data_IF_181812100588
#
_entry.id   IF_181812100588
#
_cell.length_a   1.000
_cell.length_b   1.000
_cell.length_c   1.000
_cell.angle_alpha   90.00
_cell.angle_beta   90.00
_cell.angle_gamma   90.00
#
_symmetry.space_group_name_H-M   'P 1'
#
loop_
_entity.id
_entity.type
_entity.pdbx_description
1 polymer ?
#
# COMPACT_ATOMS: atom_id res chain seq x y z
N UNK A 1 -5.12 -11.33 2.35
CA UNK A 1 -3.64 -10.66 3.16
C UNK A 1 -2.78 -10.24 2.04
N UNK A 2 -3.20 -8.73 1.97
CA UNK A 2 -2.48 -7.42 0.64
C UNK A 2 -1.41 -7.43 1.48
N UNK A 3 -0.30 -6.48 1.24
CA UNK A 3 0.86 -5.74 1.92
C UNK A 3 0.81 -4.61 0.34
N UNK A 4 0.95 -3.08 1.21
CA UNK A 4 0.66 -2.16 0.69
C UNK A 4 2.05 -1.55 1.15
N UNK A 5 2.69 -0.62 -0.05
CA UNK A 5 4.17 -0.53 0.19
C UNK A 5 3.88 1.48 -0.17
N UNK A 6 4.35 2.27 1.21
CA UNK A 6 4.27 4.02 1.13
C UNK A 6 5.69 4.13 0.82
N UNK A 7 5.77 4.69 -0.15
CA UNK A 7 7.49 5.59 -0.35
C UNK A 7 7.12 6.85 -0.34
N UNK A 8 8.02 7.77 -0.42
CA UNK A 8 8.30 9.14 -0.19
C UNK A 8 7.45 9.92 1.21
N UNK A 9 7.58 8.88 2.24
CA UNK A 9 6.91 9.39 3.49
C UNK A 9 7.69 10.71 4.20
N UNK A 10 7.19 11.46 4.67
CA UNK A 10 7.91 12.66 5.31
C UNK A 10 8.61 12.12 6.69
N UNK A 11 9.56 12.34 7.23
CA UNK A 11 10.29 12.05 7.91
C UNK A 11 9.58 12.69 9.43
N UNK A 12 8.05 13.27 9.55
CA UNK A 12 7.37 13.16 10.78
C UNK A 12 6.21 12.17 10.21
N UNK A 13 6.39 11.44 9.27
CA UNK A 13 5.19 10.48 9.30
C UNK A 13 5.42 9.34 10.55
N UNK A 14 4.91 8.93 11.71
CA UNK A 14 5.07 7.84 12.42
C UNK A 14 4.07 6.71 11.77
N UNK A 15 4.69 5.30 12.56
CA UNK A 15 3.61 3.66 12.09
C UNK A 15 2.28 4.22 12.35
N UNK A 16 2.00 4.74 13.47
CA UNK A 16 1.00 5.28 14.30
C UNK A 16 -0.32 5.72 13.62
N UNK A 17 0.60 6.91 12.58
CA UNK A 17 -0.26 8.34 12.01
C UNK A 17 -0.58 7.44 11.09
N UNK A 18 -0.13 6.26 10.09
CA UNK A 18 -0.06 5.31 9.38
C UNK A 18 -1.68 4.60 9.55
N UNK A 19 -1.30 3.97 10.81
CA UNK A 19 -2.31 3.03 11.20
C UNK A 19 -3.98 3.73 11.72
N UNK A 20 -3.75 5.07 12.14
CA UNK A 20 -5.15 6.00 12.20
C UNK A 20 -5.41 6.40 10.80
N UNK A 21 -4.62 6.26 9.66
CA UNK A 21 -5.05 6.95 8.43
C UNK A 21 -5.57 5.82 7.06
N UNK A 22 -4.94 4.35 7.86
CA UNK A 22 -5.27 3.76 7.03
C UNK A 22 -6.43 2.98 6.90
N UNK A 23 -6.89 2.66 8.75
CA UNK A 23 -7.78 1.87 9.54
C UNK A 23 -9.17 2.09 9.02
N UNK A 24 -9.20 3.43 8.52
CA UNK A 24 -10.69 4.10 7.95
C UNK A 24 -11.01 2.81 7.12
N UNK A 25 -10.24 2.83 6.05
CA UNK A 25 -10.72 1.70 4.79
C UNK A 25 -10.91 0.19 5.13
N UNK A 26 -10.07 -0.12 6.01
CA UNK A 26 -10.54 -1.69 6.38
C UNK A 26 -9.35 -2.52 7.69
N UNK A 27 -9.15 -3.33 7.63
CA UNK A 27 -8.58 -3.52 9.06
C UNK A 27 -6.94 -4.10 8.51
N UNK A 28 -6.30 -3.83 9.72
CA UNK A 28 -4.63 -3.91 9.47
C UNK A 28 -4.49 -4.99 10.26
N UNK A 29 -3.63 -5.60 9.60
CA UNK A 29 -3.03 -6.60 10.39
C UNK A 29 -1.97 -6.42 11.14
N UNK A 30 -1.19 -5.60 9.87
CA UNK A 30 0.25 -5.08 10.98
C UNK A 30 0.66 -3.82 9.97
N UNK A 31 1.36 -3.28 10.88
CA UNK A 31 1.98 -2.27 9.94
C UNK A 31 3.56 -2.04 10.26
N UNK A 32 4.26 -1.21 9.38
CA UNK A 32 5.80 -1.54 9.17
C UNK A 32 6.14 -0.57 8.94
N UNK A 33 7.13 0.23 9.96
CA UNK A 33 7.82 1.58 8.83
C UNK A 33 9.70 1.68 8.85
N UNK A 34 10.31 1.69 7.94
CA UNK A 34 11.37 1.26 7.79
C UNK A 34 11.68 2.53 7.87
N UNK A 35 12.77 3.05 9.01
CA UNK A 35 13.90 3.70 9.23
C UNK A 35 15.17 3.64 8.77
N UNK A 36 15.26 3.20 7.68
CA UNK A 36 16.99 3.42 7.10
C UNK A 36 16.49 2.19 5.82
N UNK A 37 16.73 2.85 4.74
CA UNK A 37 16.61 4.83 4.22
C UNK A 37 15.38 4.45 5.16
N UNK A 38 15.29 6.10 5.36
CA UNK A 38 14.13 7.45 6.09
C UNK A 38 13.70 7.25 4.73
N UNK A 39 11.84 7.38 4.90
CA UNK A 39 11.32 7.19 3.99
C UNK A 39 10.20 6.59 2.90
N UNK A 40 10.17 5.17 3.96
CA UNK A 40 9.25 3.84 3.49
C UNK A 40 8.52 3.15 5.07
N UNK A 41 7.35 2.57 4.43
CA UNK A 41 6.22 2.41 5.63
C UNK A 41 6.18 0.99 4.47
N UNK A 42 5.53 -0.25 5.21
CA UNK A 42 4.54 -1.19 4.78
C UNK A 42 3.49 -1.31 5.58
N UNK A 43 2.29 -1.62 4.71
CA UNK A 43 0.76 -1.78 5.56
C UNK A 43 0.42 -3.65 5.30
N UNK A 44 0.06 -3.96 6.05
CA UNK A 44 -0.77 -5.44 6.02
C UNK A 44 -2.20 -5.16 5.99
N UNK A 45 -2.94 -5.25 5.18
CA UNK A 45 -3.96 -5.55 4.78
C UNK A 45 -4.81 -7.13 5.05
N UNK A 46 -6.19 -6.90 5.78
CA UNK A 46 -6.44 -8.17 5.58
C UNK A 46 -7.19 -8.49 3.69
N UNK A 47 -7.85 -7.44 3.61
CA UNK A 47 -8.55 -7.75 2.07
C UNK A 47 -7.68 -7.22 1.43
N UNK A 48 -7.60 -7.52 -0.07
CA UNK A 48 -6.99 -6.28 -1.68
C UNK A 48 -8.02 -5.73 -1.50
N UNK A 49 -8.88 -5.81 -2.00
CA UNK A 49 -10.12 -4.50 -1.80
C UNK A 49 -9.63 -2.67 -1.37
N UNK A 50 -9.85 -3.77 0.23
CA UNK A 50 -9.57 -2.44 1.21
C UNK A 50 -8.21 -1.99 0.58
N UNK A 51 -6.78 -2.53 0.28
CA UNK A 51 -5.97 -2.09 0.13
C UNK A 51 -6.19 -1.40 -1.32
N UNK A 52 -6.69 -2.01 -2.39
CA UNK A 52 -6.28 -0.87 -3.65
C UNK A 52 -7.02 0.53 -3.42
N UNK A 53 -8.66 0.37 -3.04
CA UNK A 53 -9.22 1.79 -1.92
C UNK A 53 -7.98 2.60 -1.49
N UNK A 54 -7.57 2.36 -0.67
CA UNK A 54 -6.91 3.18 0.62
C UNK A 54 -5.83 3.71 -0.93
N UNK A 55 -5.49 2.44 -1.27
CA UNK A 55 -3.39 2.69 -2.60
C UNK A 55 -4.66 4.30 -2.98
N UNK A 56 -5.46 3.97 -3.74
CA UNK A 56 -6.26 4.54 -4.75
C UNK A 56 -6.38 6.08 -3.95
N UNK A 57 -6.76 6.34 -3.19
CA UNK A 57 -7.32 7.62 -1.99
C UNK A 57 -6.17 8.41 -1.35
N UNK A 58 -5.45 7.47 -1.20
CA UNK A 58 -3.74 8.05 -0.51
C UNK A 58 -2.80 8.19 -1.69
N UNK A 59 -2.87 7.84 -2.55
CA UNK A 59 -1.80 7.67 -3.61
C UNK A 59 -1.41 9.56 -3.91
N UNK A 60 -1.03 9.37 -3.92
CA UNK A 60 -0.35 11.31 -4.53
C UNK A 60 -1.16 12.84 -3.70
N UNK A 61 -2.08 12.17 -2.34
CA UNK A 61 -2.45 13.04 -1.21
C UNK A 61 -1.43 14.11 -0.84
N UNK A 62 -0.42 13.43 -0.32
CA UNK A 62 0.60 14.06 0.21
C UNK A 62 1.99 13.77 -0.41
N UNK A 63 2.27 13.65 -1.71
CA UNK A 63 2.84 13.09 -2.74
C UNK A 63 3.61 11.82 -2.14
N UNK A 64 3.01 11.27 -1.42
CA UNK A 64 3.18 9.89 -1.12
C UNK A 64 2.88 8.94 -2.41
N UNK A 65 4.09 8.08 -2.30
CA UNK A 65 3.59 7.23 -3.55
C UNK A 65 3.27 5.58 -2.33
N UNK A 66 1.59 5.72 -3.01
CA UNK A 66 1.29 4.25 -2.10
C UNK A 66 1.31 3.30 -3.56
N UNK A 67 1.73 2.12 -3.49
CA UNK A 67 1.78 0.88 -4.11
C UNK A 67 1.27 -0.25 -3.82
N UNK A 68 0.42 -1.19 -4.27
CA UNK A 68 0.35 -2.29 -3.64
C UNK A 68 1.40 -3.16 -4.08
N UNK A 69 1.83 -3.77 -2.67
CA UNK A 69 3.14 -5.01 -2.50
C UNK A 69 2.88 -6.17 -3.58
N UNK A 70 3.46 -6.45 -4.77
CA UNK A 70 3.01 -7.33 -5.48
C UNK A 70 4.05 -8.59 -5.02
N UNK A 71 3.54 -9.42 -3.71
CA UNK A 71 4.08 -10.43 -2.90
C UNK A 71 3.21 -11.69 -3.14
N UNK A 72 2.62 -11.62 -4.75
CA UNK A 72 1.51 -12.73 -4.87
C UNK A 72 1.95 -13.20 -6.38
N UNK A 73 3.09 -14.34 -6.32
CA UNK A 73 2.75 -15.46 -7.10
C UNK A 73 1.20 -15.77 -7.34
N UNK A 74 0.48 -15.44 -8.71
CA UNK A 74 -0.42 -15.61 -9.64
C UNK A 74 -0.95 -14.77 -9.73
N UNK A 75 -1.75 -14.15 -10.93
CA UNK A 75 -2.02 -13.67 -11.59
C UNK A 75 -2.16 -12.51 -12.63
N UNK A 76 -1.07 -12.42 -12.92
CA UNK A 76 -0.15 -11.54 -14.29
C UNK A 76 -0.87 -12.54 -15.80
N UNK A 77 -2.54 -12.71 -16.09
CA UNK A 77 -2.90 -13.17 -17.06
C UNK A 77 -3.31 -11.87 -17.67
N UNK A 78 -2.88 -10.49 -18.09
CA UNK A 78 -2.90 -10.13 -19.25
C UNK A 78 -1.93 -9.72 -20.57
N UNK A 79 -2.24 -10.45 -21.49
CA UNK A 79 -1.62 -10.90 -21.88
C UNK A 79 -2.52 -11.59 -22.90
N UNK A 80 -2.45 -10.56 -24.71
CA UNK A 80 -3.20 -10.72 -25.45
C UNK A 80 -4.39 -9.99 -26.24
N UNK A 81 -4.26 -8.66 -27.02
CA UNK A 81 -4.89 -7.98 -27.38
C UNK A 81 -4.19 -9.09 -28.98
N UNK A 82 -5.29 -9.37 -29.91
CA UNK A 82 -5.05 -9.64 -31.23
C UNK A 82 -5.51 -11.06 -31.97
N UNK A 83 -6.54 -10.52 -32.79
CA UNK A 83 -6.58 -11.45 -34.36
C UNK A 83 -7.25 -12.67 -34.07
N UNK A 84 -8.39 -12.58 -34.95
CA UNK A 84 -9.43 -13.62 -35.40
C UNK A 84 -10.63 -13.44 -36.13
#
# INVERSE_FOLDING_TARGET
MSRVYIGNLDPRVTERDLEDEFRIFGVLHNVWVARRPPGYAFIEFDDRRDALDAIREFDGKNGWRVELSHNSKGGGGRGGRRGG
#
